data_IF_080064827577
#
_entry.id   IF_080064827577
#
_cell.length_a   1.000
_cell.length_b   1.000
_cell.length_c   1.000
_cell.angle_alpha   90.00
_cell.angle_beta   90.00
_cell.angle_gamma   90.00
#
_symmetry.space_group_name_H-M   'P 1'
#
loop_
_entity.id
_entity.type
_entity.pdbx_description
1 polymer ?
#
# COMPACT_ATOMS: atom_id res chain seq x y z
N UNK A 1 -7.91 21.33 -17.90
CA UNK A 1 -7.81 19.78 -17.03
C UNK A 1 -8.41 18.77 -17.50
N UNK A 2 -7.93 17.68 -17.82
CA UNK A 2 -8.78 16.86 -18.15
C UNK A 2 -10.08 16.83 -17.62
N UNK A 3 -11.32 16.35 -17.44
CA UNK A 3 -12.86 16.01 -17.31
C UNK A 3 -12.41 14.43 -16.61
N UNK A 4 -11.67 14.72 -15.12
CA UNK A 4 -12.02 13.47 -14.35
C UNK A 4 -13.09 13.35 -13.37
N UNK A 5 -13.69 12.45 -14.54
CA UNK A 5 -14.95 12.04 -14.29
C UNK A 5 -14.93 10.65 -13.48
N UNK A 6 -14.63 10.86 -12.01
CA UNK A 6 -14.61 10.13 -10.54
C UNK A 6 -15.99 8.89 -10.53
N UNK A 7 -15.63 7.91 -10.31
CA UNK A 7 -16.76 7.05 -10.57
C UNK A 7 -17.17 7.25 -8.56
N UNK A 8 -18.39 7.44 -8.62
CA UNK A 8 -19.31 7.23 -7.00
C UNK A 8 -18.45 6.26 -6.60
N UNK A 9 -17.67 6.07 -5.42
CA UNK A 9 -17.43 5.15 -4.40
C UNK A 9 -18.39 5.21 -2.93
N UNK A 10 -19.00 3.78 -3.25
CA UNK A 10 -20.09 3.39 -1.61
C UNK A 10 -18.93 2.81 -0.91
N UNK A 11 -18.96 3.42 0.26
CA UNK A 11 -18.20 2.85 1.48
C UNK A 11 -18.64 1.49 1.78
N UNK A 12 -20.36 1.62 2.08
CA UNK A 12 -20.44 0.51 2.69
C UNK A 12 -20.33 -0.47 1.36
N UNK A 13 -20.56 -0.33 0.37
CA UNK A 13 -20.98 -1.31 -0.65
C UNK A 13 -18.95 -1.75 -0.88
N UNK A 14 -17.97 -1.41 -0.65
CA UNK A 14 -16.57 -1.29 -0.72
C UNK A 14 -16.30 -2.05 -0.01
N UNK A 15 -16.36 -1.78 1.46
CA UNK A 15 -16.27 -2.33 3.13
C UNK A 15 -16.22 -3.94 3.10
N UNK A 16 -16.75 -4.95 2.40
CA UNK A 16 -16.56 -6.28 2.54
C UNK A 16 -15.04 -6.66 1.80
N UNK A 17 -15.46 -5.98 0.51
CA UNK A 17 -13.62 -6.11 -0.14
C UNK A 17 -12.90 -5.23 0.39
N UNK A 18 -13.05 -4.20 0.78
CA UNK A 18 -12.17 -3.32 1.60
C UNK A 18 -10.75 -4.25 2.87
N UNK A 19 -11.90 -4.71 3.49
CA UNK A 19 -11.58 -5.71 4.63
C UNK A 19 -10.66 -6.95 4.09
N UNK A 20 -10.64 -7.06 2.90
CA UNK A 20 -9.66 -7.94 2.27
C UNK A 20 -8.48 -7.79 1.93
N UNK A 21 -8.55 -6.19 1.02
CA UNK A 21 -7.79 -5.57 0.74
C UNK A 21 -6.74 -5.26 1.26
N UNK A 22 -7.04 -4.18 2.62
CA UNK A 22 -6.43 -4.08 3.64
C UNK A 22 -5.75 -5.38 4.27
N UNK A 23 -6.22 -6.13 4.30
CA UNK A 23 -5.16 -7.75 4.85
C UNK A 23 -3.62 -7.71 4.37
N UNK A 24 -4.18 -7.97 2.86
CA UNK A 24 -3.69 -8.05 1.94
C UNK A 24 -2.33 -7.05 1.95
N UNK A 25 -2.79 -5.83 1.68
CA UNK A 25 -1.97 -4.75 1.91
C UNK A 25 -1.13 -4.67 3.05
N UNK A 26 -1.42 -4.81 4.87
CA UNK A 26 -0.92 -5.23 5.62
C UNK A 26 0.07 -6.04 5.45
N UNK A 27 -0.16 -7.41 4.76
CA UNK A 27 1.06 -8.56 4.72
C UNK A 27 2.16 -7.96 3.91
N UNK A 28 1.47 -7.42 2.52
CA UNK A 28 2.92 -6.94 1.59
C UNK A 28 3.26 -6.02 1.90
N UNK A 29 3.24 -5.03 2.56
CA UNK A 29 4.17 -3.70 3.89
C UNK A 29 4.87 -4.39 4.47
N UNK A 30 4.31 -5.38 5.78
CA UNK A 30 5.20 -6.10 5.97
C UNK A 30 6.33 -6.80 5.45
N UNK A 31 5.84 -7.49 4.58
CA UNK A 31 6.87 -8.30 3.95
C UNK A 31 8.31 -7.27 3.05
N UNK A 32 7.61 -5.93 2.51
CA UNK A 32 8.59 -4.78 2.44
C UNK A 32 9.55 -4.61 3.29
N UNK A 33 8.71 -3.98 4.64
CA UNK A 33 9.66 -3.63 5.94
C UNK A 33 10.49 -4.69 6.65
N UNK A 34 10.58 -6.04 6.58
CA UNK A 34 11.35 -7.15 6.99
C UNK A 34 12.20 -7.23 6.19
N UNK A 35 12.26 -6.77 4.82
CA UNK A 35 13.84 -6.72 3.50
C UNK A 35 14.07 -5.83 3.36
N UNK A 36 13.32 -4.66 3.36
CA UNK A 36 13.73 -3.01 2.81
C UNK A 36 14.53 -2.81 3.80
N UNK A 37 15.92 -1.75 4.27
CA UNK A 37 16.30 -1.04 4.93
C UNK A 37 15.36 -0.08 5.60
N UNK A 38 15.31 0.21 6.56
CA UNK A 38 15.10 1.31 7.59
C UNK A 38 15.05 2.54 6.58
N UNK A 39 13.89 3.23 6.06
CA UNK A 39 13.99 4.72 5.59
C UNK A 39 13.11 5.64 6.58
N UNK A 40 13.54 6.53 6.43
CA UNK A 40 13.05 8.40 7.31
C UNK A 40 11.21 8.19 6.86
N UNK A 41 10.71 8.50 7.79
CA UNK A 41 9.27 8.80 7.62
C UNK A 41 8.26 7.39 7.22
N UNK A 42 8.88 6.09 7.54
CA UNK A 42 8.30 5.07 7.56
C UNK A 42 8.18 4.71 6.25
N UNK A 43 9.18 5.28 4.95
CA UNK A 43 8.43 5.24 3.28
C UNK A 43 8.96 3.67 3.71
N UNK A 44 9.32 2.68 4.03
CA UNK A 44 10.03 1.46 3.86
C UNK A 44 8.72 0.16 4.07
N UNK A 45 7.58 0.54 4.97
CA UNK A 45 6.27 0.21 4.81
C UNK A 45 5.19 0.45 4.07
N UNK A 46 5.32 1.50 3.27
CA UNK A 46 4.60 2.23 2.23
C UNK A 46 3.96 1.03 1.18
N UNK A 47 2.89 1.20 0.38
CA UNK A 47 2.86 0.55 -0.63
C UNK A 47 2.63 1.81 -2.07
N UNK A 48 2.50 1.44 -3.30
CA UNK A 48 2.87 2.75 -4.04
C UNK A 48 1.39 1.94 -5.03
N UNK A 49 0.73 3.24 -5.88
CA UNK A 49 0.30 2.76 -6.82
C UNK A 49 1.38 2.56 -8.31
N UNK A 50 0.79 1.29 -8.39
CA UNK A 50 1.70 0.45 -10.08
C UNK A 50 0.45 0.89 -11.16
N UNK A 51 0.68 0.71 -12.52
CA UNK A 51 -0.59 0.54 -13.50
C UNK A 51 -1.63 -0.40 -12.86
N UNK A 52 -1.67 -1.40 -12.52
CA UNK A 52 -2.79 -2.38 -12.69
C UNK A 52 -3.26 -2.25 -11.14
N UNK A 53 -2.28 -1.96 -9.95
CA UNK A 53 -2.59 -2.00 -8.51
C UNK A 53 -1.35 -1.65 -7.55
N UNK A 54 -1.49 -2.12 -6.59
CA UNK A 54 -0.50 -1.47 -5.33
C UNK A 54 1.16 -2.60 -5.24
N UNK A 55 2.04 -1.63 -5.60
CA UNK A 55 3.46 -2.33 -5.47
C UNK A 55 4.06 -2.31 -4.14
N UNK A 56 5.04 -3.07 -3.94
CA UNK A 56 5.98 -2.34 -2.55
C UNK A 56 6.90 -1.67 -3.70
N UNK A 57 7.36 -1.81 -4.98
CA UNK A 57 7.77 -1.43 -5.24
C UNK A 57 9.17 -2.42 -5.17
N UNK A 58 10.48 -2.16 -5.95
CA UNK A 58 12.01 -3.09 -5.73
C UNK A 58 12.36 -3.13 -4.58
N UNK A 59 12.25 -4.02 -3.81
CA UNK A 59 13.15 -4.53 -2.47
C UNK A 59 14.32 -5.47 -3.01
N UNK A 60 15.52 -4.89 -2.11
CA UNK A 60 16.37 -5.77 -2.01
C UNK A 60 16.81 -6.61 -1.20
N UNK A 61 17.04 -8.11 -1.63
CA UNK A 61 17.04 -9.18 -1.22
C UNK A 61 18.78 -9.89 -1.72
N UNK A 62 19.62 -9.64 -0.09
CA UNK A 62 20.87 -10.20 -0.71
C UNK A 62 21.24 -9.68 -2.26
N UNK A 63 21.51 -11.00 -2.92
CA UNK A 63 21.77 -10.67 -4.58
C UNK A 63 20.40 -10.61 -5.10
N UNK A 64 19.43 -10.42 -4.97
CA UNK A 64 17.92 -10.26 -5.96
C UNK A 64 17.41 -9.50 -5.15
N UNK A 65 16.51 -8.56 -6.21
CA UNK A 65 15.68 -7.78 -6.18
C UNK A 65 14.33 -7.88 -6.68
N UNK A 66 13.22 -8.20 -5.53
CA UNK A 66 12.25 -8.07 -5.50
C UNK A 66 10.88 -7.66 -5.55
N UNK A 67 9.84 -7.63 -6.15
CA UNK A 67 8.54 -6.60 -5.88
C UNK A 67 7.29 -7.49 -5.13
N UNK A 68 6.41 -7.21 -4.91
CA UNK A 68 5.32 -7.65 -4.50
C UNK A 68 4.02 -6.65 -5.52
N UNK A 69 3.47 -7.25 -5.85
CA UNK A 69 2.10 -6.24 -6.96
C UNK A 69 1.02 -7.25 -6.41
N UNK A 70 0.03 -6.20 -6.09
CA UNK A 70 -1.60 -6.53 -5.81
C UNK A 70 -1.86 -5.63 -7.04
N UNK A 71 -2.02 -6.96 -7.86
CA UNK A 71 -2.53 -6.60 -9.28
C UNK A 71 -4.60 -7.07 -8.99
N UNK A 72 -4.95 -5.45 -8.94
CA UNK A 72 -6.02 -5.12 -8.57
C UNK A 72 -7.02 -5.33 -9.80
N UNK A 73 -6.57 -5.60 -10.98
CA UNK A 73 -7.27 -5.50 -12.36
C UNK A 73 -6.88 -7.15 -12.48
N UNK A 74 -5.83 -7.82 -12.09
CA UNK A 74 -5.91 -9.10 -12.60
C UNK A 74 -6.20 -9.93 -11.15
N UNK A 75 -6.60 -9.16 -10.51
CA UNK A 75 -7.14 -9.86 -9.33
C UNK A 75 -6.52 -11.42 -8.69
N UNK A 76 -4.94 -10.65 -8.81
CA UNK A 76 -3.49 -11.68 -8.49
C UNK A 76 -2.54 -10.75 -7.67
N UNK A 77 -1.95 -11.69 -6.30
CA UNK A 77 -0.68 -11.18 -6.20
C UNK A 77 0.56 -11.99 -7.03
N UNK A 78 1.32 -10.64 -7.21
CA UNK A 78 2.26 -11.12 -8.58
C UNK A 78 3.71 -10.92 -7.90
N UNK A 79 4.05 -11.82 -7.50
CA UNK A 79 6.09 -11.78 -7.34
C UNK A 79 6.86 -11.83 -8.45
N UNK A 80 7.65 -10.84 -8.70
CA UNK A 80 8.44 -10.37 -9.75
C UNK A 80 10.12 -10.63 -9.51
N UNK A 81 10.94 -10.83 -9.51
CA UNK A 81 12.06 -11.34 -9.30
C UNK A 81 13.14 -10.42 -10.47
N UNK A 82 14.63 -10.28 -9.77
CA UNK A 82 15.40 -9.92 -11.10
C UNK A 82 16.08 -10.44 -11.96
N UNK A 83 15.94 -11.69 -11.77
CA UNK A 83 16.22 -13.12 -11.89
C UNK A 83 15.35 -13.46 -13.56
N UNK A 84 14.01 -12.77 -13.14
CA UNK A 84 13.01 -13.23 -14.56
C UNK A 84 12.25 -13.69 -14.22
N UNK A 85 11.95 -14.51 -12.70
CA UNK A 85 10.90 -15.68 -12.23
C UNK A 85 9.61 -14.75 -12.00
N UNK A 86 8.80 -15.79 -12.17
CA UNK A 86 6.91 -14.42 -12.19
C UNK A 86 6.56 -15.59 -11.35
N UNK A 87 5.70 -15.45 -10.03
CA UNK A 87 4.98 -15.98 -9.19
C UNK A 87 3.32 -15.54 -9.12
N UNK A 88 2.58 -16.05 -9.60
CA UNK A 88 1.31 -16.07 -9.32
C UNK A 88 0.33 -16.06 -8.28
N UNK A 89 -0.58 -15.13 -7.45
CA UNK A 89 -1.25 -16.48 -6.77
C UNK A 89 -2.99 -15.03 -7.05
N UNK A 90 -3.73 -15.82 -6.39
CA UNK A 90 -5.73 -15.26 -6.99
C UNK A 90 -5.46 -14.42 -5.75
N UNK A 91 -6.61 -13.53 -5.79
CA UNK A 91 -7.02 -12.48 -4.48
C UNK A 91 -8.21 -13.11 -4.69
N UNK A 92 -9.42 -13.56 -3.62
CA UNK A 92 -10.42 -14.29 -3.96
C UNK A 92 -11.06 -14.04 -2.61
N UNK A 93 -10.70 -13.29 -1.64
CA UNK A 93 -11.09 -13.20 -0.32
C UNK A 93 -10.75 -14.47 0.58
N UNK A 94 -10.05 -14.72 0.20
CA UNK A 94 -8.90 -16.20 1.16
C UNK A 94 -8.98 -15.09 2.37
N UNK A 95 -9.09 -15.84 3.83
CA UNK A 95 -8.67 -15.29 5.20
C UNK A 95 -7.35 -14.66 4.71
N UNK A 96 -7.21 -13.83 6.25
CA UNK A 96 -5.64 -12.78 6.40
C UNK A 96 -4.65 -14.38 6.69
N UNK A 97 -4.97 -15.24 7.24
CA UNK A 97 -4.41 -16.77 7.56
C UNK A 97 -3.67 -17.35 5.91
N UNK A 98 -4.72 -17.41 5.50
CA UNK A 98 -4.43 -17.98 3.95
C UNK A 98 -3.68 -17.50 3.31
N UNK A 99 -4.26 -16.19 3.38
CA UNK A 99 -3.27 -15.01 2.26
C UNK A 99 -2.16 -15.22 2.96
N UNK A 100 -1.44 -15.01 3.98
CA UNK A 100 -0.42 -15.37 4.89
C UNK A 100 0.52 -16.33 4.48
N UNK A 101 0.14 -17.31 4.66
CA UNK A 101 1.05 -19.12 4.11
C UNK A 101 0.82 -19.12 2.83
N UNK A 102 0.28 -18.82 1.86
CA UNK A 102 0.26 -18.60 -0.03
C UNK A 102 1.33 -18.15 -0.03
N UNK A 103 1.26 -16.67 0.27
CA UNK A 103 2.55 -15.84 0.05
C UNK A 103 3.75 -16.16 0.79
N UNK A 104 3.77 -16.39 2.17
CA UNK A 104 5.14 -16.78 2.29
C UNK A 104 5.35 -18.16 1.92
N UNK A 105 4.71 -19.34 1.12
CA UNK A 105 5.20 -20.21 0.43
C UNK A 105 5.60 -19.87 -0.71
N UNK A 106 4.99 -18.74 -1.37
CA UNK A 106 5.50 -18.51 -2.56
C UNK A 106 6.92 -17.69 -2.66
N UNK A 107 7.36 -16.92 -1.32
CA UNK A 107 8.55 -16.60 -1.35
C UNK A 107 9.29 -17.48 -1.03
N UNK A 108 9.13 -18.01 -0.15
CA UNK A 108 10.20 -19.86 0.34
C UNK A 108 10.45 -20.34 -0.99
N UNK A 109 9.41 -20.55 -1.79
CA UNK A 109 9.84 -21.01 -3.83
C UNK A 109 10.73 -19.89 -4.29
N UNK A 110 10.92 -19.17 -4.26
CA UNK A 110 12.10 -18.37 -4.87
C UNK A 110 13.53 -18.01 -3.84
N UNK A 111 13.19 -18.73 -2.68
CA UNK A 111 14.60 -18.19 -2.05
C UNK A 111 14.15 -17.34 -0.84
N UNK A 112 13.37 -16.59 -0.65
CA UNK A 112 13.10 -15.21 -0.03
C UNK A 112 11.89 -15.45 1.21
N UNK A 113 12.82 -15.62 2.13
CA UNK A 113 12.37 -15.61 3.51
C UNK A 113 11.88 -14.32 4.64
N UNK A 114 11.03 -13.68 4.24
CA UNK A 114 11.17 -11.93 5.37
C UNK A 114 10.51 -12.99 6.77
N UNK A 115 11.33 -11.90 7.41
CA UNK A 115 10.65 -12.29 9.15
C UNK A 115 9.23 -11.82 9.67
N UNK A 116 8.28 -12.35 9.53
CA UNK A 116 7.21 -12.17 9.48
C UNK A 116 6.36 -12.99 10.81
N UNK A 117 5.88 -11.90 11.84
CA UNK A 117 4.95 -12.42 12.67
C UNK A 117 3.82 -12.90 12.04
N UNK A 118 3.35 -14.25 12.28
CA UNK A 118 2.57 -14.81 11.34
C UNK A 118 0.84 -14.71 12.69
N UNK A 119 1.25 -13.91 14.11
CA UNK A 119 0.08 -14.14 15.20
C UNK A 119 -0.54 -13.02 14.47
N UNK A 120 -0.46 -11.67 13.86
CA UNK A 120 -0.81 -10.72 13.29
C UNK A 120 -1.75 -10.91 12.28
N UNK A 121 -1.81 -11.95 11.71
CA UNK A 121 -2.29 -12.60 10.31
C UNK A 121 -3.20 -13.68 10.55
N UNK A 122 -3.47 -14.66 12.14
CA UNK A 122 -4.01 -15.55 12.57
C UNK A 122 -5.74 -15.68 12.11
N UNK A 123 -6.25 -14.71 11.44
CA UNK A 123 -7.75 -14.72 11.21
C UNK A 123 -8.01 -16.04 9.71
N UNK A 124 -8.80 -16.80 10.60
CA UNK A 124 -8.83 -17.40 9.33
C UNK A 124 -10.59 -17.82 8.63
N UNK A 125 -10.97 -16.82 9.21
CA UNK A 125 -12.43 -16.21 8.41
C UNK A 125 -11.91 -15.65 7.16
N UNK A 126 -12.84 -16.31 6.09
CA UNK A 126 -12.55 -15.81 4.33
C UNK A 126 -13.31 -14.41 4.86
N UNK A 127 -12.83 -13.55 3.57
CA UNK A 127 -13.31 -12.31 3.35
C UNK A 127 -14.16 -12.30 2.09
N UNK A 128 -14.53 -10.50 2.07
CA UNK A 128 -15.31 -11.07 0.79
C UNK A 128 -14.42 -10.42 -0.01
N UNK A 129 -14.57 -10.56 -1.80
CA UNK A 129 -13.92 -10.39 -2.41
C UNK A 129 -14.64 -10.01 -3.71
N UNK A 130 -15.25 -9.10 -3.70
CA UNK A 130 -16.27 -8.59 -5.18
C UNK A 130 -15.37 -7.89 -6.27
N UNK A 131 -15.14 -8.12 -7.62
CA UNK A 131 -14.02 -7.86 -8.35
C UNK A 131 -14.78 -6.23 -9.04
N UNK A 132 -15.80 -6.32 -9.64
CA UNK A 132 -16.14 -4.86 -9.62
C UNK A 132 -16.09 -3.61 -8.38
N UNK A 133 -16.14 -4.26 -7.16
CA UNK A 133 -15.79 -3.36 -6.30
C UNK A 133 -14.82 -2.83 -6.13
N UNK A 134 -13.58 -3.90 -6.38
CA UNK A 134 -12.30 -4.08 -6.21
C UNK A 134 -11.83 -2.93 -7.42
N UNK A 135 -12.45 -3.39 -9.05
CA UNK A 135 -12.09 -2.07 -10.00
C UNK A 135 -12.48 -0.77 -10.04
N UNK A 136 -13.55 -0.92 -9.24
CA UNK A 136 -13.76 0.77 -9.30
C UNK A 136 -13.24 1.33 -8.11
N UNK A 137 -12.80 0.51 -6.91
CA UNK A 137 -12.05 1.38 -6.00
C UNK A 137 -10.33 1.64 -6.45
N UNK A 138 -9.95 0.89 -7.41
CA UNK A 138 -9.19 1.01 -8.04
C UNK A 138 -8.65 1.93 -9.04
N UNK A 139 -9.86 2.08 -10.41
CA UNK A 139 -10.35 3.21 -10.54
C UNK A 139 -10.22 4.67 -10.16
N UNK A 140 -10.45 4.83 -9.09
CA UNK A 140 -11.09 5.96 -8.06
C UNK A 140 -9.11 6.25 -7.53
N UNK A 141 -8.65 5.19 -7.23
CA UNK A 141 -7.22 5.30 -6.36
C UNK A 141 -6.61 5.62 -7.36
N UNK A 142 -6.54 4.68 -8.51
CA UNK A 142 -5.27 5.41 -9.81
C UNK A 142 -5.64 7.13 -10.00
N UNK A 143 -7.08 6.85 -10.25
CA UNK A 143 -6.99 8.60 -10.57
C UNK A 143 -6.24 9.75 -9.74
N UNK A 144 -6.73 9.36 -8.05
CA UNK A 144 -6.52 9.91 -7.34
C UNK A 144 -4.83 9.84 -6.81
N UNK A 145 -4.12 8.97 -7.12
CA UNK A 145 -2.46 9.14 -6.94
C UNK A 145 -1.96 10.03 -8.34
N UNK A 146 -2.15 9.89 -9.56
CA UNK A 146 -2.41 10.95 -10.57
C UNK A 146 -2.85 12.15 -10.25
N UNK A 147 -3.60 12.78 -9.83
CA UNK A 147 -3.62 14.26 -8.79
C UNK A 147 -2.99 14.45 -7.53
N UNK A 148 -2.47 13.52 -6.81
CA UNK A 148 -1.72 13.83 -5.65
C UNK A 148 -0.73 14.07 -6.10
N UNK A 149 -0.26 13.30 -7.21
CA UNK A 149 1.57 13.37 -8.17
C UNK A 149 1.46 14.70 -8.91
N UNK A 150 0.15 15.00 -9.34
CA UNK A 150 0.18 16.55 -10.33
C UNK A 150 1.24 17.47 -9.19
N UNK A 151 -0.54 17.75 -7.84
CA UNK A 151 -0.35 18.82 -6.97
C UNK A 151 0.95 18.73 -6.20
N UNK A 152 1.92 17.21 -5.80
CA UNK A 152 3.02 17.79 -5.37
C UNK A 152 4.12 18.44 -5.94
N UNK A 153 4.08 18.02 -7.79
CA UNK A 153 4.99 18.61 -8.30
C UNK A 153 5.22 20.14 -8.82
N UNK A 154 4.12 20.76 -8.21
CA UNK A 154 3.95 22.00 -8.24
C UNK A 154 3.83 23.15 -6.83
N UNK A 155 4.74 21.87 -5.58
CA UNK A 155 5.09 22.31 -4.86
C UNK A 155 6.53 22.46 -4.88
N UNK A 156 6.96 23.74 -4.31
CA UNK A 156 8.82 23.52 -4.60
C UNK A 156 9.41 22.76 -3.39
N UNK A 157 8.81 22.86 -2.28
CA UNK A 157 9.67 21.92 -0.86
C UNK A 157 9.18 20.73 -1.06
N UNK A 158 10.37 19.93 -0.62
CA UNK A 158 10.44 18.70 -0.11
C UNK A 158 9.12 18.15 0.06
N UNK A 159 9.06 17.01 -0.81
CA UNK A 159 7.26 15.96 -0.53
C UNK A 159 8.08 14.62 -0.85
N UNK A 160 7.70 13.73 -0.19
CA UNK A 160 7.57 12.41 -0.06
C UNK A 160 6.70 11.64 -0.88
N UNK A 161 7.17 10.68 -1.41
CA UNK A 161 6.21 9.89 -2.50
C UNK A 161 4.33 10.03 -2.41
N UNK A 162 3.71 9.58 -3.04
CA UNK A 162 2.57 9.58 -2.72
C UNK A 162 2.44 7.54 -2.92
N UNK A 163 1.78 7.59 -1.17
CA UNK A 163 2.08 6.51 -1.09
C UNK A 163 1.25 5.60 -0.07
N UNK A 164 0.57 4.50 -0.50
CA UNK A 164 -0.54 4.07 0.59
C UNK A 164 0.11 3.22 1.87
N UNK A 165 -0.40 3.65 2.90
CA UNK A 165 -0.43 3.28 4.48
C UNK A 165 -1.28 1.82 4.44
N UNK A 166 -0.49 1.02 4.86
CA UNK A 166 -1.54 -0.25 4.68
C UNK A 166 -2.29 -0.37 6.12
N UNK A 167 -1.82 0.25 7.29
CA UNK A 167 -2.73 -0.15 8.01
C UNK A 167 -4.07 1.05 8.25
N UNK A 168 -4.05 1.93 7.98
CA UNK A 168 -5.46 2.91 7.86
C UNK A 168 -5.91 2.65 6.46
N UNK A 169 -5.34 2.21 5.29
CA UNK A 169 -5.62 2.44 3.99
C UNK A 169 -5.87 3.79 3.32
N UNK A 170 -4.81 4.60 3.99
CA UNK A 170 -5.22 5.85 3.41
C UNK A 170 -3.85 6.11 2.13
N UNK A 171 -4.27 6.67 1.51
CA UNK A 171 -3.10 7.44 0.55
C UNK A 171 -2.54 8.68 0.54
N UNK A 172 -1.66 8.78 0.84
CA UNK A 172 -1.07 10.02 1.37
C UNK A 172 0.41 10.55 0.36
N UNK A 173 0.50 12.24 0.55
CA UNK A 173 1.68 12.85 0.56
C UNK A 173 1.64 13.38 1.67
N UNK A 174 3.34 13.18 2.03
CA UNK A 174 3.92 14.51 2.69
C UNK A 174 4.33 15.56 2.16
N UNK A 175 4.40 16.63 2.93
CA UNK A 175 4.85 17.94 2.56
C UNK A 175 5.75 18.54 3.32
N UNK A 176 7.25 18.96 3.53
CA UNK A 176 7.66 19.24 4.50
C UNK A 176 8.08 20.74 4.14
N UNK A 177 8.24 21.03 5.09
CA UNK A 177 8.22 22.79 5.20
C UNK A 177 9.89 23.23 5.09
N UNK A 178 10.60 22.46 5.43
CA UNK A 178 12.47 22.79 5.69
C UNK A 178 12.86 23.13 7.52
N UNK A 179 11.72 23.31 7.88
CA UNK A 179 11.84 23.90 9.30
C UNK A 179 11.42 22.86 10.27
N UNK A 180 12.64 22.60 11.57
CA UNK A 180 12.44 21.93 12.47
C UNK A 180 11.06 21.94 13.35
N UNK A 181 10.98 21.37 14.05
CA UNK A 181 9.65 21.54 15.10
C UNK A 181 10.63 21.84 16.02
N UNK A 182 10.00 22.79 16.94
CA UNK A 182 10.67 23.23 18.34
C UNK A 182 10.37 22.06 19.34
N UNK A 183 11.48 21.83 20.25
CA UNK A 183 11.41 20.95 21.23
C UNK A 183 11.77 19.58 20.86
N UNK A 184 11.80 19.51 19.76
CA UNK A 184 11.93 18.23 19.10
C UNK A 184 13.71 17.51 18.98
N UNK A 185 13.96 16.44 19.17
CA UNK A 185 15.15 16.27 18.81
C UNK A 185 15.87 16.05 17.49
N UNK A 186 16.24 16.97 16.67
CA UNK A 186 16.89 17.35 15.35
C UNK A 186 17.14 15.87 14.22
N UNK A 187 17.82 14.75 15.51
CA UNK A 187 18.21 13.99 15.03
C UNK A 187 16.56 12.77 14.96
N UNK A 188 15.84 12.94 15.37
CA UNK A 188 14.30 12.36 14.96
C UNK A 188 13.90 12.22 13.57
N UNK A 189 14.29 11.85 12.76
CA UNK A 189 13.75 11.66 11.31
C UNK A 189 12.40 11.45 11.11
N UNK A 190 11.65 10.99 12.37
CA UNK A 190 10.52 10.70 12.22
C UNK A 190 9.67 12.10 12.49
N UNK A 191 9.79 13.09 13.65
CA UNK A 191 8.82 13.77 14.33
C UNK A 191 9.66 15.05 13.84
N UNK A 192 11.09 15.17 13.61
CA UNK A 192 11.58 16.65 14.01
C UNK A 192 11.47 17.65 12.97
N UNK A 193 10.97 17.09 11.38
CA UNK A 193 10.62 17.53 10.55
C UNK A 193 9.26 18.32 10.53
N UNK A 194 8.91 19.68 10.12
CA UNK A 194 7.90 20.23 10.38
C UNK A 194 7.03 19.86 9.09
N UNK A 195 6.16 19.07 9.29
CA UNK A 195 5.29 18.10 8.16
C UNK A 195 3.66 18.68 7.85
N UNK A 196 3.25 18.53 6.99
CA UNK A 196 1.95 18.17 6.28
C UNK A 196 1.45 17.04 5.33
N UNK A 197 0.44 16.40 5.90
CA UNK A 197 -0.07 15.26 4.77
C UNK A 197 -1.60 15.45 3.90
N UNK A 198 -1.11 14.82 3.00
CA UNK A 198 -2.26 15.68 2.41
C UNK A 198 -2.70 13.65 1.44
N UNK A 199 -3.80 13.84 1.75
CA UNK A 199 -4.24 12.33 1.80
C UNK A 199 -5.93 11.90 1.05
N UNK A 200 -6.40 10.87 1.39
CA UNK A 200 -7.38 10.17 0.76
C UNK A 200 -7.48 9.01 1.73
N UNK A 201 -8.64 9.21 2.29
CA UNK A 201 -9.23 7.61 2.54
C UNK A 201 -10.24 7.20 1.98
N UNK A 202 -11.16 5.73 1.67
CA UNK A 202 -11.92 5.61 1.16
C UNK A 202 -13.46 5.57 1.88
N UNK A 203 -13.05 6.07 3.21
CA UNK A 203 -13.85 5.87 4.45
C UNK A 203 -13.67 5.33 5.59
N UNK A 204 -14.25 5.46 6.59
CA UNK A 204 -13.93 4.66 7.65
C UNK A 204 -15.61 4.56 8.62
N UNK A 205 -15.43 3.88 10.23
CA UNK A 205 -16.71 3.48 11.07
C UNK A 205 -16.99 4.89 11.46
N UNK A 206 -16.25 6.06 11.48
CA UNK A 206 -16.68 7.44 11.96
C UNK A 206 -16.81 8.38 10.98
N UNK A 207 -16.50 8.26 9.76
CA UNK A 207 -16.58 8.65 8.60
C UNK A 207 -17.04 7.71 7.25
N UNK A 208 -18.18 7.30 7.07
CA UNK A 208 -18.38 6.22 6.18
C UNK A 208 -18.69 6.50 4.78
N UNK A 209 -17.83 7.66 4.28
CA UNK A 209 -18.23 8.45 2.99
C UNK A 209 -16.14 8.58 2.50
N UNK A 210 -16.06 8.88 1.86
CA UNK A 210 -14.44 8.84 0.76
C UNK A 210 -14.06 10.28 1.18
N UNK A 211 -13.35 10.47 1.95
CA UNK A 211 -12.50 11.62 2.41
C UNK A 211 -11.17 12.39 1.81
N UNK A 212 -10.53 13.55 2.16
CA UNK A 212 -9.01 13.83 1.82
C UNK A 212 -8.52 14.19 2.84
#
# INVERSE_FOLDING_TARGET
MPNNNFLPLSYEALLPSLKSLQNYAKLTGKVRRALTPRQKHWSHISLRAAATGLTTGPIPAGPVTFELLLDLTGHQLVITTSRGEHISRPLRGQSAATFCEETLAALAGLGLTPDIDRTLFADITPGAYDVAQVENYWQALSQIDAVLKQFKGELRQETGDVQLWPHHFDLAVLWFSGRLVPDVDPADEENADEQMNFGFAPGDAALPQPYF
#
